data_IF_275145164331
#
_entry.id   IF_275145164331
#
_cell.length_a   1.000
_cell.length_b   1.000
_cell.length_c   1.000
_cell.angle_alpha   90.00
_cell.angle_beta   90.00
_cell.angle_gamma   90.00
#
_symmetry.space_group_name_H-M   'P 1'
#
loop_
_entity.id
_entity.type
_entity.pdbx_description
1 polymer ?
#
# COMPACT_ATOMS: atom_id res chain seq x y z
N UNK A 1 -3.50 5.15 -19.91
CA UNK A 1 -2.22 4.60 -19.71
C UNK A 1 -1.51 4.66 -18.65
N UNK A 2 -1.17 3.59 -17.56
CA UNK A 2 0.02 3.97 -16.38
C UNK A 2 1.27 3.76 -16.92
N UNK A 3 2.15 4.85 -16.67
CA UNK A 3 3.65 5.14 -16.99
C UNK A 3 4.56 4.87 -16.23
N UNK A 4 4.23 5.07 -14.94
CA UNK A 4 4.88 5.41 -14.03
C UNK A 4 4.60 5.04 -12.91
N UNK A 5 4.64 4.07 -11.59
CA UNK A 5 4.86 3.95 -10.36
C UNK A 5 5.70 3.89 -9.48
N UNK A 6 5.60 5.17 -8.76
CA UNK A 6 6.61 5.48 -8.10
C UNK A 6 6.39 5.17 -6.65
N UNK A 7 7.43 4.67 -5.66
CA UNK A 7 7.16 4.13 -4.31
C UNK A 7 8.04 4.98 -3.56
N UNK A 8 7.60 5.45 -3.00
CA UNK A 8 8.59 6.84 -1.66
C UNK A 8 8.43 6.10 -0.38
N UNK A 9 9.17 6.79 0.65
CA UNK A 9 9.48 5.94 1.98
C UNK A 9 10.00 4.55 2.27
N UNK A 10 9.94 3.63 1.51
CA UNK A 10 10.82 2.61 1.83
C UNK A 10 12.19 3.08 2.21
N UNK A 11 12.56 2.22 3.49
CA UNK A 11 13.81 2.48 3.79
C UNK A 11 14.64 0.93 4.60
N UNK A 12 13.68 -0.04 4.70
CA UNK A 12 14.24 -1.13 5.37
C UNK A 12 13.65 -2.21 4.66
N UNK A 13 12.22 -2.00 4.16
CA UNK A 13 11.37 -3.54 3.20
C UNK A 13 12.57 -3.28 1.94
N UNK A 14 12.49 -4.39 1.39
CA UNK A 14 13.33 -4.70 0.46
C UNK A 14 12.21 -4.28 -0.72
N UNK A 15 12.16 -3.37 -2.04
CA UNK A 15 11.48 -3.27 -2.84
C UNK A 15 10.86 -4.35 -3.45
N UNK A 16 11.36 -5.35 -3.88
CA UNK A 16 11.10 -6.19 -4.47
C UNK A 16 9.25 -7.17 -3.89
N UNK A 17 9.24 -7.01 -2.30
CA UNK A 17 8.29 -7.02 -1.85
C UNK A 17 6.98 -6.24 -2.30
N UNK A 18 7.38 -5.00 -2.45
CA UNK A 18 6.03 -4.13 -2.98
C UNK A 18 6.01 -4.25 -4.86
N UNK A 19 7.05 -4.42 -5.30
CA UNK A 19 6.81 -4.52 -6.74
C UNK A 19 6.14 -5.73 -7.31
N UNK A 20 5.86 -6.65 -6.23
CA UNK A 20 5.20 -7.90 -6.73
C UNK A 20 3.41 -7.28 -6.54
N UNK A 21 3.47 -6.31 -6.10
CA UNK A 21 2.25 -6.17 -5.33
C UNK A 21 1.55 -4.95 -6.44
N UNK A 22 2.55 -4.17 -7.03
CA UNK A 22 2.31 -3.01 -7.63
C UNK A 22 2.19 -3.59 -9.17
N UNK A 23 2.42 -4.70 -9.64
CA UNK A 23 2.81 -5.22 -11.21
C UNK A 23 1.43 -5.10 -11.97
N UNK A 24 0.38 -5.28 -11.43
CA UNK A 24 -0.67 -5.33 -12.06
C UNK A 24 -1.76 -4.31 -12.31
N UNK A 25 -1.04 -2.77 -12.01
CA UNK A 25 -1.26 -1.46 -12.11
C UNK A 25 -1.15 -1.37 -13.81
N UNK A 26 0.08 -1.88 -14.02
CA UNK A 26 0.13 -1.55 -15.56
C UNK A 26 -0.42 -2.46 -16.20
N UNK A 27 -1.56 -3.47 -16.38
CA UNK A 27 -1.83 -3.90 -17.02
C UNK A 27 -3.09 -3.56 -17.05
N UNK A 28 -3.57 -2.62 -16.80
CA UNK A 28 -4.59 -1.29 -16.78
C UNK A 28 -4.84 -0.86 -18.31
N UNK A 29 -6.01 -1.04 -18.27
CA UNK A 29 -6.34 0.10 -20.19
C UNK A 29 -6.96 1.53 -19.76
N UNK A 30 -7.85 1.21 -18.71
CA UNK A 30 -8.65 2.51 -18.54
C UNK A 30 -8.23 3.26 -16.93
N UNK A 31 -8.36 4.47 -17.51
CA UNK A 31 -8.57 5.34 -15.80
C UNK A 31 -9.22 4.54 -14.56
N UNK A 32 -10.47 4.03 -15.07
CA UNK A 32 -10.90 3.37 -13.56
C UNK A 32 -10.68 1.86 -13.23
N UNK A 33 -9.64 1.28 -13.74
CA UNK A 33 -9.20 -0.03 -14.19
C UNK A 33 -7.64 -0.11 -13.43
N UNK A 34 -7.13 1.43 -13.78
CA UNK A 34 -5.72 1.37 -13.15
C UNK A 34 -6.44 2.43 -11.74
N UNK A 35 -7.31 2.68 -11.68
CA UNK A 35 -7.88 3.12 -10.10
C UNK A 35 -8.35 2.15 -9.23
N UNK A 36 -8.86 1.22 -9.94
CA UNK A 36 -9.26 -0.18 -8.89
C UNK A 36 -8.01 -1.15 -8.77
N UNK A 37 -6.80 -1.34 -9.23
CA UNK A 37 -5.97 -2.29 -9.25
C UNK A 37 -4.65 -1.15 -8.35
N UNK A 38 -5.25 0.12 -8.60
CA UNK A 38 -4.08 1.15 -7.45
C UNK A 38 -4.61 0.75 -5.89
N UNK A 39 -6.23 0.76 -5.81
CA UNK A 39 -6.15 0.51 -4.30
C UNK A 39 -6.36 -1.69 -4.14
N UNK A 40 -6.60 -1.91 -5.12
CA UNK A 40 -6.28 -3.10 -4.59
C UNK A 40 -4.63 -3.81 -3.87
N UNK A 41 -3.63 -2.75 -4.83
CA UNK A 41 -2.09 -2.72 -4.47
C UNK A 41 -2.28 -2.58 -3.45
N UNK A 42 -2.68 -1.24 -2.98
CA UNK A 42 -2.71 -0.58 -1.63
C UNK A 42 -3.72 -1.33 -0.78
N UNK A 43 -4.43 -2.05 -0.64
CA UNK A 43 -5.43 -3.01 0.43
C UNK A 43 -4.15 -4.62 0.64
N UNK A 44 -3.47 -4.65 -0.39
CA UNK A 44 -2.74 -5.85 -0.46
C UNK A 44 -1.59 -5.49 0.44
N UNK A 45 -0.76 -4.52 0.12
CA UNK A 45 -0.01 -3.62 0.74
C UNK A 45 -0.06 -3.30 2.38
N UNK A 46 -1.45 -3.00 2.45
CA UNK A 46 -1.77 -2.61 3.96
C UNK A 46 -1.61 -4.45 4.68
N UNK A 47 -2.37 -5.12 3.91
CA UNK A 47 -2.40 -6.69 4.73
C UNK A 47 -1.03 -7.47 4.41
N UNK A 48 0.05 -6.57 4.21
CA UNK A 48 1.76 -7.04 4.97
C UNK A 48 2.03 -6.74 6.45
N UNK A 49 1.05 -6.26 6.85
CA UNK A 49 1.15 -5.51 8.39
C UNK A 49 2.18 -5.02 8.96
N UNK A 50 3.19 -4.67 7.63
CA UNK A 50 4.48 -3.67 7.80
C UNK A 50 4.72 -2.26 7.74
N UNK A 51 3.91 -1.45 7.17
CA UNK A 51 3.12 -0.55 6.75
C UNK A 51 2.24 -0.10 7.84
N UNK A 52 2.51 1.00 8.66
CA UNK A 52 1.61 1.73 9.68
C UNK A 52 0.72 2.84 8.49
N UNK A 53 1.30 3.73 7.35
CA UNK A 53 0.39 3.93 7.03
C UNK A 53 0.73 4.39 5.06
N UNK A 54 -0.18 4.09 4.35
CA UNK A 54 -0.17 4.19 2.68
C UNK A 54 -0.70 5.11 2.10
N UNK A 55 -0.67 6.03 1.23
CA UNK A 55 -0.93 7.34 0.66
C UNK A 55 -0.71 7.14 -0.62
N UNK A 56 -1.59 7.25 -1.83
CA UNK A 56 -1.59 7.01 -3.20
C UNK A 56 -2.04 8.84 -3.62
N UNK A 57 -1.04 9.12 -4.38
CA UNK A 57 -1.11 10.18 -5.41
C UNK A 57 -1.47 9.87 -6.79
N UNK A 58 -2.26 10.26 -7.86
CA UNK A 58 -2.28 9.98 -9.23
C UNK A 58 -2.44 10.96 -9.51
N UNK A 59 -1.83 11.31 -10.62
CA UNK A 59 -1.22 12.08 -11.66
C UNK A 59 -1.39 12.08 -12.92
N UNK A 60 -1.69 13.53 -14.11
CA UNK A 60 -1.11 13.24 -15.21
C UNK A 60 0.30 12.90 -15.71
N UNK A 61 0.68 12.51 -16.21
CA UNK A 61 2.26 11.99 -16.87
C UNK A 61 2.52 13.13 -17.37
N UNK A 62 3.76 14.07 -17.10
CA UNK A 62 4.21 15.27 -17.94
C UNK A 62 5.81 14.99 -18.17
N UNK A 63 6.26 15.61 -19.64
CA UNK A 63 7.57 15.59 -19.82
C UNK A 63 7.34 15.61 -21.69
N UNK A 64 9.04 15.59 -22.50
CA UNK A 64 8.75 15.01 -23.71
C UNK A 64 8.54 13.92 -24.10
N UNK A 65 8.55 12.98 -23.12
CA UNK A 65 8.03 11.41 -23.89
C UNK A 65 6.35 11.02 -22.89
N UNK A 66 6.02 11.84 -22.15
CA UNK A 66 4.90 11.08 -21.69
C UNK A 66 3.68 11.44 -22.70
N UNK A 67 3.06 10.34 -22.73
CA UNK A 67 1.53 10.13 -23.47
C UNK A 67 0.64 11.33 -22.59
N UNK A 68 -0.36 11.56 -24.11
CA UNK A 68 -1.02 12.77 -23.22
C UNK A 68 -2.11 12.61 -22.50
N UNK A 69 -2.44 10.80 -22.17
CA UNK A 69 -3.34 10.09 -21.17
C UNK A 69 -3.15 9.04 -20.27
N UNK A 70 -1.18 10.02 -20.04
CA UNK A 70 -0.13 9.01 -19.18
C UNK A 70 -0.70 8.99 -17.68
N UNK A 71 -0.89 8.25 -17.01
CA UNK A 71 -1.22 8.53 -15.67
C UNK A 71 0.52 7.95 -14.79
N UNK A 72 0.88 8.99 -13.92
CA UNK A 72 1.63 8.48 -12.96
C UNK A 72 1.25 8.36 -11.29
N UNK A 73 1.82 7.60 -11.10
CA UNK A 73 1.18 6.74 -9.80
C UNK A 73 2.21 7.00 -8.48
N UNK A 74 1.99 7.14 -7.39
CA UNK A 74 3.11 7.72 -6.25
C UNK A 74 2.33 7.02 -4.96
N UNK A 75 2.97 5.55 -4.61
CA UNK A 75 2.71 5.83 -3.17
C UNK A 75 3.43 5.93 -2.39
N UNK A 76 3.13 6.99 -0.95
CA UNK A 76 3.74 7.13 -0.33
C UNK A 76 3.57 6.11 1.05
N UNK A 77 4.60 5.61 1.40
CA UNK A 77 4.59 4.72 2.72
C UNK A 77 5.41 4.76 3.55
N UNK A 78 5.31 4.78 5.25
CA UNK A 78 5.67 4.78 6.24
C UNK A 78 5.75 3.51 6.87
N UNK A 79 6.84 3.25 6.77
CA UNK A 79 6.95 1.36 7.23
C UNK A 79 6.76 1.52 8.59
N UNK A 80 6.69 0.38 9.80
CA UNK A 80 6.22 0.13 10.88
C UNK A 80 7.45 0.26 11.61
N UNK A 81 7.72 0.94 13.10
CA UNK A 81 8.79 0.30 14.17
C UNK A 81 9.14 -1.08 14.02
N UNK A 82 10.55 -1.35 13.84
CA UNK A 82 10.66 -3.08 14.37
C UNK A 82 10.54 -3.45 15.97
N UNK A 83 10.57 -2.62 16.60
CA UNK A 83 9.95 -2.52 18.33
C UNK A 83 8.52 -1.90 18.20
N UNK A 84 7.68 -2.33 18.67
CA UNK A 84 6.37 -2.17 19.59
C UNK A 84 6.24 -3.13 20.80
N UNK A 85 5.96 -1.61 22.28
CA UNK A 85 6.13 -2.72 23.02
C UNK A 85 4.29 -2.68 23.63
N UNK A 86 3.78 -3.86 23.76
CA UNK A 86 2.52 -3.79 23.83
C UNK A 86 2.37 -4.49 25.46
N UNK A 87 2.29 -3.74 26.40
CA UNK A 87 2.09 -4.09 27.36
C UNK A 87 0.62 -4.08 28.21
N UNK A 88 -0.25 -5.42 28.45
CA UNK A 88 -2.02 -5.65 28.65
C UNK A 88 -1.93 -6.67 29.55
N UNK A 89 -2.88 -5.97 30.84
CA UNK A 89 -2.97 -7.21 31.30
C UNK A 89 -4.77 -7.44 31.72
N UNK A 90 -4.33 -8.72 31.13
CA UNK A 90 -5.75 -9.63 31.03
C UNK A 90 -5.95 -10.00 32.44
N UNK A 91 -7.64 -9.33 33.31
CA UNK A 91 -8.19 -9.87 34.28
C UNK A 91 -9.59 -10.11 33.95
N UNK A 92 -9.44 -11.63 33.92
CA UNK A 92 -10.78 -12.72 34.03
C UNK A 92 -11.41 -13.34 35.25
N UNK A 93 -12.80 -12.60 35.44
CA UNK A 93 -13.43 -13.05 36.49
C UNK A 93 -14.15 -14.19 35.72
N UNK A 94 -13.86 -15.26 35.75
CA UNK A 94 -14.57 -16.69 35.67
C UNK A 94 -16.40 -16.68 36.55
N UNK A 95 -16.89 -15.94 36.49
CA UNK A 95 -18.20 -15.64 36.60
C UNK A 95 -18.79 -17.64 37.21
N UNK A 96 -18.31 -18.31 38.14
CA UNK A 96 -18.39 -19.81 38.64
C UNK A 96 -20.18 -19.71 37.90
N UNK A 97 -20.11 -20.60 37.42
CA UNK A 97 -21.19 -21.25 36.78
C UNK A 97 -21.52 -22.25 37.99
N UNK A 98 -22.37 -21.75 39.41
CA UNK A 98 -22.72 -22.26 40.49
C UNK A 98 -24.02 -23.30 39.64
N UNK A 99 -23.74 -25.07 39.46
CA UNK A 99 -24.81 -25.75 39.22
C UNK A 99 -25.45 -25.63 39.87
#
# INVERSE_FOLDING_TARGET
VVQRVHIEGLKKTKADFVTKQVKKIFEATTFGEALAYTYEARENLQNLEIFKDIDIFIDTSSGPKSHPDGLDITFTIEEKKLLTSNIGTQVGNNEGTMV
#
